data_IF_127114337547
#
_entry.id   IF_127114337547
#
_cell.length_a   1.000
_cell.length_b   1.000
_cell.length_c   1.000
_cell.angle_alpha   90.00
_cell.angle_beta   90.00
_cell.angle_gamma   90.00
#
_symmetry.space_group_name_H-M   'P 1'
#
loop_
_entity.id
_entity.type
_entity.pdbx_description
1 polymer ?
#
# COMPACT_ATOMS: atom_id res chain seq x y z
N UNK A 1 -1.14 14.27 17.13
CA UNK A 1 -0.03 13.01 16.01
C UNK A 1 -0.10 14.38 14.94
N UNK A 2 -0.75 14.69 14.82
CA UNK A 2 -0.57 15.85 13.57
C UNK A 2 0.25 17.25 13.71
N UNK A 3 0.25 17.82 14.74
CA UNK A 3 1.37 18.56 15.38
C UNK A 3 2.70 18.23 15.43
N UNK A 4 2.83 16.53 15.33
CA UNK A 4 4.09 16.23 15.77
C UNK A 4 4.54 16.16 14.01
N UNK A 5 4.02 15.87 13.23
CA UNK A 5 4.21 15.82 12.20
C UNK A 5 4.55 17.64 11.26
N UNK A 6 3.59 18.43 11.56
CA UNK A 6 3.81 19.10 11.03
C UNK A 6 4.68 20.26 11.80
N UNK A 7 5.20 19.72 13.14
CA UNK A 7 6.50 20.54 13.45
C UNK A 7 7.72 20.21 13.04
N UNK A 8 7.82 18.85 12.69
CA UNK A 8 8.97 18.03 11.91
C UNK A 8 8.92 18.64 10.52
N UNK A 9 7.82 19.11 9.71
CA UNK A 9 7.86 19.50 8.54
C UNK A 9 8.19 20.66 8.29
N UNK A 10 7.97 21.42 9.04
CA UNK A 10 8.35 23.17 9.79
C UNK A 10 9.50 23.18 9.74
N UNK A 11 10.63 22.36 10.80
CA UNK A 11 11.76 22.42 10.44
C UNK A 11 12.55 22.18 9.86
N UNK A 12 11.85 21.24 8.77
CA UNK A 12 12.47 20.27 7.28
C UNK A 12 12.42 21.88 6.27
N UNK A 13 11.31 22.12 6.09
CA UNK A 13 10.63 23.31 5.20
C UNK A 13 10.29 24.63 6.09
N UNK A 14 10.94 25.14 6.12
CA UNK A 14 10.62 26.69 7.00
C UNK A 14 9.63 27.61 6.00
N UNK A 15 8.66 26.84 5.23
CA UNK A 15 7.76 27.97 4.32
C UNK A 15 6.80 27.57 4.77
N UNK A 16 6.69 26.08 5.39
CA UNK A 16 5.46 25.31 5.72
C UNK A 16 4.98 25.88 6.96
N UNK A 17 5.56 27.25 7.28
CA UNK A 17 5.25 27.63 8.82
C UNK A 17 3.66 28.57 8.24
N UNK A 18 3.81 29.30 7.46
CA UNK A 18 2.88 30.62 7.14
C UNK A 18 1.48 29.40 6.13
N UNK A 19 1.73 28.09 5.35
CA UNK A 19 0.97 27.38 4.80
C UNK A 19 -0.30 27.48 5.35
N UNK A 20 -1.25 27.12 4.79
CA UNK A 20 -2.46 26.98 5.17
C UNK A 20 -2.72 25.18 5.02
N UNK A 21 -3.37 25.03 6.13
CA UNK A 21 -3.72 23.02 6.65
C UNK A 21 -5.25 22.96 6.14
N UNK A 22 -5.02 22.90 4.76
CA UNK A 22 -6.10 22.30 3.94
C UNK A 22 -7.17 21.41 4.32
N UNK A 23 -6.67 19.70 5.14
CA UNK A 23 -6.92 19.09 5.56
C UNK A 23 -6.35 17.93 6.30
N UNK A 24 -7.15 17.43 7.25
CA UNK A 24 -6.16 16.16 7.67
C UNK A 24 -7.14 14.60 7.12
N UNK A 25 -6.27 13.92 7.25
CA UNK A 25 -6.76 12.84 6.58
C UNK A 25 -5.79 11.82 6.98
N UNK A 26 -6.88 10.40 7.83
CA UNK A 26 -6.28 9.07 7.88
C UNK A 26 -6.86 8.02 7.21
N UNK A 27 -5.99 7.70 7.10
CA UNK A 27 -5.92 5.70 6.35
C UNK A 27 -5.25 4.22 7.33
N UNK A 28 -5.80 3.28 6.99
CA UNK A 28 -5.32 1.89 7.55
C UNK A 28 -4.32 1.83 6.63
N UNK A 29 -2.97 0.82 6.87
CA UNK A 29 -1.97 0.50 5.93
C UNK A 29 -2.65 -0.98 6.82
N UNK A 30 -2.95 -1.83 5.56
CA UNK A 30 -2.91 -3.45 5.94
C UNK A 30 -1.67 -4.24 5.55
N UNK A 31 -0.94 -4.04 6.70
CA UNK A 31 0.66 -4.80 6.67
C UNK A 31 0.18 -6.35 6.96
N UNK A 32 1.57 -7.35 6.58
CA UNK A 32 2.00 -8.47 6.90
C UNK A 32 3.19 -8.23 6.70
N UNK A 33 4.10 -9.42 7.52
CA UNK A 33 5.32 -9.61 7.72
C UNK A 33 6.16 -9.76 6.25
N UNK A 34 5.28 -10.19 5.33
CA UNK A 34 5.27 -10.33 3.94
C UNK A 34 4.44 -10.20 3.35
N UNK A 35 4.44 -9.30 1.61
CA UNK A 35 3.27 -9.76 0.95
C UNK A 35 2.82 -10.55 0.75
N UNK A 36 1.40 -10.80 0.89
CA UNK A 36 0.94 -12.08 0.73
C UNK A 36 0.42 -12.19 -1.03
N UNK A 37 1.19 -12.59 -2.16
CA UNK A 37 1.67 -13.34 -3.34
C UNK A 37 1.16 -14.78 -4.07
N UNK A 38 -0.10 -15.20 -3.81
CA UNK A 38 -0.03 -16.55 -3.87
C UNK A 38 -1.38 -17.11 -4.59
N UNK A 39 -1.32 -18.19 -5.35
CA UNK A 39 -2.87 -19.03 -5.59
C UNK A 39 -2.99 -20.18 -4.26
N UNK A 40 -4.49 -20.17 -4.76
CA UNK A 40 -5.01 -21.12 -3.38
C UNK A 40 -5.95 -21.91 -3.90
N UNK A 41 -6.02 -23.20 -3.89
CA UNK A 41 -7.10 -23.76 -4.29
C UNK A 41 -8.51 -23.52 -3.62
N UNK A 42 -9.48 -22.91 -3.88
CA UNK A 42 -10.92 -22.68 -3.41
C UNK A 42 -12.08 -23.93 -3.85
N UNK A 43 -12.48 -25.02 -3.69
CA UNK A 43 -13.20 -26.21 -4.01
C UNK A 43 -12.69 -25.97 -5.44
N UNK A 44 -13.97 -25.69 -6.18
CA UNK A 44 -13.99 -25.52 -7.75
C UNK A 44 -12.78 -24.57 -8.23
N UNK A 45 -12.53 -23.73 -7.97
CA UNK A 45 -11.87 -22.37 -8.50
C UNK A 45 -10.74 -22.85 -7.95
N UNK A 46 -9.77 -21.23 -7.93
CA UNK A 46 -8.74 -20.61 -7.48
C UNK A 46 -8.82 -19.46 -7.14
N UNK A 47 -8.31 -19.48 -5.79
CA UNK A 47 -8.15 -17.62 -5.03
C UNK A 47 -6.90 -17.04 -5.94
N UNK A 48 -6.63 -15.89 -5.64
CA UNK A 48 -5.19 -15.67 -5.65
C UNK A 48 -5.22 -14.38 -5.15
N UNK A 49 -4.86 -14.27 -3.93
CA UNK A 49 -4.34 -13.78 -3.13
C UNK A 49 -3.34 -12.69 -3.55
N UNK A 50 -3.26 -11.11 -3.34
CA UNK A 50 -2.58 -9.82 -3.52
C UNK A 50 -2.78 -8.71 -2.51
N UNK A 51 -2.22 -9.07 -1.46
CA UNK A 51 -2.94 -8.00 0.45
C UNK A 51 -1.41 -8.00 0.81
N UNK A 52 -1.56 -7.17 1.95
CA UNK A 52 -0.44 -7.23 2.75
C UNK A 52 0.49 -6.05 2.46
N UNK A 53 0.34 -5.19 1.66
CA UNK A 53 1.80 -4.48 0.82
C UNK A 53 1.74 -2.97 1.98
N UNK A 54 1.27 -2.94 3.18
CA UNK A 54 1.65 -1.83 4.07
C UNK A 54 1.23 -0.50 3.49
N UNK A 55 2.86 0.43 3.49
CA UNK A 55 3.40 1.09 3.13
C UNK A 55 3.67 1.47 1.58
N UNK A 56 4.10 0.10 1.24
CA UNK A 56 4.36 -0.09 -0.37
C UNK A 56 3.63 -0.49 -1.58
N UNK A 57 2.09 -0.50 -1.23
CA UNK A 57 1.53 -0.65 -2.32
C UNK A 57 1.01 -0.16 -3.45
N UNK A 58 1.53 0.79 -3.67
CA UNK A 58 1.48 1.89 -4.59
C UNK A 58 3.27 1.70 -5.49
N UNK A 59 4.10 1.62 -4.85
CA UNK A 59 5.20 1.35 -5.78
C UNK A 59 5.26 -0.18 -6.01
N UNK A 60 4.38 -1.25 -5.62
CA UNK A 60 4.76 -2.52 -5.65
C UNK A 60 4.02 -3.00 -6.68
N UNK A 61 2.76 -2.23 -6.78
CA UNK A 61 1.15 -2.63 -7.85
C UNK A 61 1.48 -3.18 -9.19
N UNK A 62 2.34 -2.38 -9.86
CA UNK A 62 2.53 -2.53 -11.27
C UNK A 62 3.49 -4.30 -11.24
N UNK A 63 4.35 -4.55 -10.13
CA UNK A 63 5.18 -5.89 -10.32
C UNK A 63 3.91 -6.71 -9.56
N UNK A 64 2.74 -6.47 -9.09
CA UNK A 64 1.72 -7.32 -8.31
C UNK A 64 0.92 -8.05 -9.07
N UNK A 65 0.86 -6.28 -10.21
CA UNK A 65 -0.29 -7.23 -11.39
C UNK A 65 -0.20 -8.01 -12.36
N UNK A 66 1.69 -7.91 -12.49
CA UNK A 66 1.92 -8.81 -13.45
C UNK A 66 2.21 -10.21 -12.95
N UNK A 67 2.60 -10.18 -11.76
CA UNK A 67 2.70 -12.16 -11.01
C UNK A 67 1.06 -12.26 -10.69
N UNK A 68 -0.02 -11.39 -10.46
CA UNK A 68 -1.31 -11.85 -10.22
C UNK A 68 -1.55 -12.64 -12.12
N UNK A 69 -1.17 -12.23 -12.96
CA UNK A 69 -1.58 -12.11 -14.06
C UNK A 69 -0.96 -13.67 -14.57
N UNK A 70 0.19 -13.85 -14.22
CA UNK A 70 1.58 -15.12 -14.51
C UNK A 70 0.58 -16.35 -13.51
N UNK A 71 0.52 -15.81 -12.57
CA UNK A 71 -0.76 -16.87 -11.99
C UNK A 71 -1.97 -17.14 -12.23
N UNK A 72 -2.50 -16.37 -12.47
CA UNK A 72 -4.15 -16.73 -13.61
C UNK A 72 -4.02 -17.44 -14.36
N UNK A 73 -2.81 -17.23 -15.62
CA UNK A 73 -2.33 -18.06 -16.73
C UNK A 73 -1.69 -19.20 -16.35
N UNK A 74 -1.39 -19.71 -15.24
CA UNK A 74 -0.64 -20.58 -15.20
C UNK A 74 -1.05 -22.31 -15.53
N UNK A 75 -2.29 -22.46 -15.44
CA UNK A 75 -3.47 -23.80 -15.77
C UNK A 75 -4.38 -23.66 -17.59
N UNK A 76 -3.41 -22.56 -18.56
CA UNK A 76 -3.81 -23.00 -19.85
C UNK A 76 -2.76 -23.74 -20.33
#
# INVERSE_FOLDING_TARGET
>A
MTDRILRRCRDIEPRLRDAEIIETITGLRPDRPSVRLEAEPLGSGRCIHNYGHSSNGVTLSWGCARDVVRLAGADR
#
